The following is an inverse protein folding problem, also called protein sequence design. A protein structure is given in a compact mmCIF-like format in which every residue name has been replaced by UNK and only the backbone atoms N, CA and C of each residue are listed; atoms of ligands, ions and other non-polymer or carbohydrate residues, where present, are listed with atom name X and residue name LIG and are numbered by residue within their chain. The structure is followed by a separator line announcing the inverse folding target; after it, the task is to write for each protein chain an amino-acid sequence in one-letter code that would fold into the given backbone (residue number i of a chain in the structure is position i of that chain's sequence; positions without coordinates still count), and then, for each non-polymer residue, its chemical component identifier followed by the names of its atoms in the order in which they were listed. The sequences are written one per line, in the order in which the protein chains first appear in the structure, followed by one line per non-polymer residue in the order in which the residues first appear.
data_IF_969671229447
#
_entry.id   IF_969671229447
#
_cell.length_a   1.000
_cell.length_b   1.000
_cell.length_c   1.000
_cell.angle_alpha   90.00
_cell.angle_beta   90.00
_cell.angle_gamma   90.00
#
_symmetry.space_group_name_H-M   'P 1'
#
loop_
_entity.id
_entity.type
_entity.pdbx_description
1 polymer ?
#
# COMPACT_ATOMS: atom_id res chain seq x y z
N UNK A 1 13.32 2.58 16.77
CA UNK A 1 13.76 2.85 15.33
C UNK A 1 12.97 3.08 14.01
N UNK A 2 13.15 4.22 13.58
CA UNK A 2 11.84 4.75 12.99
C UNK A 2 12.67 3.95 11.34
N UNK A 3 10.99 3.37 10.72
CA UNK A 3 11.07 2.40 9.51
C UNK A 3 10.97 3.97 8.58
N UNK A 4 11.91 5.08 8.75
CA UNK A 4 11.66 6.28 7.75
C UNK A 4 12.27 6.03 6.46
N UNK A 5 13.30 4.79 5.90
CA UNK A 5 13.46 4.77 4.37
C UNK A 5 12.97 3.58 4.13
N UNK A 6 12.20 2.79 4.63
CA UNK A 6 11.80 1.60 4.00
C UNK A 6 10.05 1.40 3.86
N UNK A 7 9.60 1.09 2.82
CA UNK A 7 7.89 1.08 2.50
C UNK A 7 7.64 -0.35 2.43
N UNK A 8 6.37 -1.33 2.82
CA UNK A 8 6.07 -1.90 2.36
C UNK A 8 4.92 -1.58 1.48
N UNK A 9 5.01 -2.27 0.22
CA UNK A 9 4.16 -2.17 -1.26
C UNK A 9 3.82 -3.13 -1.91
N UNK A 10 2.73 -3.32 -2.30
CA UNK A 10 2.13 -4.63 -3.22
C UNK A 10 3.15 -4.76 -4.58
N UNK A 11 3.35 -5.51 -4.75
CA UNK A 11 3.70 -6.07 -5.95
C UNK A 11 2.90 -6.10 -6.95
N UNK A 12 3.56 -5.70 -8.67
CA UNK A 12 2.30 -5.62 -9.42
C UNK A 12 2.04 -6.85 -10.07
N UNK A 13 2.73 -8.15 -9.75
CA UNK A 13 2.02 -9.36 -10.25
C UNK A 13 1.77 -10.19 -8.54
N UNK A 14 1.13 -9.62 -8.14
CA UNK A 14 0.55 -10.29 -6.31
C UNK A 14 -1.09 -10.74 -7.21
N UNK A 15 -0.97 -11.91 -6.63
CA UNK A 15 -2.75 -12.30 -6.68
C UNK A 15 -3.16 -11.55 -6.22
N UNK A 16 -4.12 -10.88 -7.06
CA UNK A 16 -5.58 -9.80 -6.92
C UNK A 16 -6.27 -10.40 -5.95
N UNK A 17 -6.65 -11.56 -5.53
CA UNK A 17 -7.38 -12.27 -4.01
C UNK A 17 -6.58 -11.88 -3.28
N UNK A 18 -5.27 -12.30 -2.93
CA UNK A 18 -4.43 -12.00 -1.65
C UNK A 18 -4.72 -10.61 -1.23
N UNK A 19 -4.35 -9.40 -2.06
CA UNK A 19 -4.11 -7.93 -2.22
C UNK A 19 -6.25 -7.72 -1.82
N UNK A 20 -6.76 -7.88 -2.07
CA UNK A 20 -8.26 -7.63 -1.85
C UNK A 20 -8.79 -8.64 -0.57
N UNK A 21 -8.55 -9.78 -0.14
CA UNK A 21 -8.74 -9.97 1.20
C UNK A 21 -7.46 -9.74 2.19
N UNK A 22 -6.38 -8.90 2.03
CA UNK A 22 -5.36 -7.97 2.67
C UNK A 22 -6.10 -6.45 3.28
N UNK A 23 -6.55 -5.94 2.09
CA UNK A 23 -7.21 -4.76 1.73
C UNK A 23 -8.64 -4.91 2.75
N UNK A 24 -9.29 -5.86 2.61
CA UNK A 24 -10.64 -5.88 3.45
C UNK A 24 -10.52 -5.88 4.89
N UNK A 25 -9.40 -6.73 5.11
CA UNK A 25 -8.97 -7.40 6.74
C UNK A 25 -8.60 -5.93 6.89
N UNK A 26 -7.80 -5.49 6.82
CA UNK A 26 -6.89 -4.13 6.91
C UNK A 26 -7.72 -2.68 7.39
N UNK A 27 -9.00 -2.76 6.20
CA UNK A 27 -10.10 -1.75 6.53
C UNK A 27 -10.84 -2.09 7.23
N UNK A 28 -11.19 -3.38 8.23
CA UNK A 28 -11.90 -3.47 8.83
C UNK A 28 -11.66 -3.36 10.40
N UNK A 29 -10.20 -3.48 10.46
CA UNK A 29 -9.70 -3.26 11.71
C UNK A 29 -8.94 -2.22 11.56
N UNK A 30 -8.36 -1.24 10.95
CA UNK A 30 -7.43 0.48 10.40
C UNK A 30 -8.69 1.08 9.88
N UNK A 31 -7.94 2.69 10.15
CA UNK A 31 -8.60 3.48 9.43
C UNK A 31 -7.73 4.00 8.00
N UNK A 32 -9.09 3.36 6.93
CA UNK A 32 -8.50 3.41 5.30
C UNK A 32 -9.07 5.12 5.25
N UNK A 33 -9.89 5.62 5.69
CA UNK A 33 -10.79 7.08 5.15
C UNK A 33 -9.49 7.74 4.01
N UNK A 34 -8.16 7.63 4.32
CA UNK A 34 -7.13 8.70 3.34
C UNK A 34 -7.31 7.53 1.48
N UNK A 35 -7.75 6.19 1.57
CA UNK A 35 -7.97 5.60 0.49
C UNK A 35 -9.62 6.06 -0.25
N UNK A 36 -10.44 6.49 0.39
CA UNK A 36 -11.85 6.14 0.19
C UNK A 36 -11.75 7.40 -1.06
N UNK A 37 -13.19 7.45 -2.02
CA UNK A 37 -13.32 8.44 -2.57
C UNK A 37 -13.42 9.60 -2.66
N UNK A 38 -12.63 10.22 -3.32
CA UNK A 38 -12.38 11.61 -2.88
C UNK A 38 -11.15 12.24 -1.93
N UNK A 39 -10.82 10.83 -1.08
CA UNK A 39 -9.64 11.43 0.23
C UNK A 39 -8.24 11.60 -0.71
N UNK A 40 -7.45 12.24 0.07
CA UNK A 40 -5.38 12.35 -0.79
C UNK A 40 -5.22 11.40 -1.35
N UNK A 41 -5.72 10.23 -0.73
CA UNK A 41 -4.54 8.55 -0.93
C UNK A 41 -5.42 8.18 -1.88
N UNK A 42 -6.65 8.48 -2.78
CA UNK A 42 -8.01 7.40 -3.27
C UNK A 42 -6.97 6.86 -4.78
N UNK A 43 -5.94 8.10 -5.19
CA UNK A 43 -5.69 7.84 -6.76
C UNK A 43 -4.39 7.26 -6.46
N UNK A 44 -3.92 6.32 -7.06
CA UNK A 44 -4.36 5.93 -8.30
C UNK A 44 -5.80 5.09 -8.08
N UNK A 45 -6.79 5.36 -8.28
CA UNK A 45 -7.97 4.20 -8.26
C UNK A 45 -7.84 2.57 -8.31
N UNK A 46 -6.83 2.28 -8.09
CA UNK A 46 -6.55 0.49 -8.37
C UNK A 46 -6.30 -0.36 -6.95
N UNK A 47 -6.60 -1.59 -7.20
CA UNK A 47 -6.30 -2.42 -5.63
C UNK A 47 -5.00 -2.30 -5.40
N UNK A 48 -3.87 -2.39 -6.30
CA UNK A 48 -2.83 -2.52 -5.79
C UNK A 48 -2.21 -0.86 -5.15
N UNK A 49 -2.70 0.21 -5.58
CA UNK A 49 -2.44 1.50 -4.74
C UNK A 49 -3.02 1.11 -3.30
N UNK A 50 -4.48 1.08 -3.31
CA UNK A 50 -4.97 0.96 -2.09
C UNK A 50 -3.95 0.01 -1.28
N UNK A 51 -3.95 -1.61 -1.65
CA UNK A 51 -3.28 -2.91 -0.98
C UNK A 51 -2.06 -2.26 -0.66
N UNK A 52 -1.09 -1.22 -1.38
CA UNK A 52 0.00 -0.85 -1.03
C UNK A 52 -0.30 0.15 0.41
N UNK A 53 -1.04 1.60 0.48
CA UNK A 53 -1.41 2.06 1.38
C UNK A 53 -1.60 0.97 2.74
N UNK A 54 -2.57 -0.01 2.68
CA UNK A 54 -2.48 -0.40 3.70
C UNK A 54 -1.61 -1.44 4.24
N UNK A 55 -0.59 -1.87 3.35
CA UNK A 55 0.07 -2.80 3.48
C UNK A 55 1.49 -1.67 4.47
N UNK A 56 1.53 -0.71 4.44
CA UNK A 56 2.49 0.38 4.40
C UNK A 56 2.41 1.00 5.83
N UNK A 57 0.68 0.76 6.09
CA UNK A 57 0.23 1.34 7.31
C UNK A 57 0.90 -0.22 8.44
N UNK A 58 0.42 -1.25 8.11
CA UNK A 58 0.76 -2.11 8.74
C UNK A 58 2.16 -2.28 9.51
N UNK A 59 2.97 -2.22 8.18
CA UNK A 59 4.15 -2.37 7.98
C UNK A 59 5.01 -1.40 9.55
N UNK A 60 4.18 0.02 9.23
CA UNK A 60 4.78 0.59 10.07
C UNK A 60 4.60 0.81 11.66
N UNK A 61 3.35 -0.11 11.67
CA UNK A 61 2.38 -0.68 13.27
C UNK A 61 3.12 -1.46 14.09
N UNK A 62 3.50 -2.64 12.99
CA UNK A 62 4.28 -4.08 12.82
C UNK A 62 5.52 -4.63 12.81
N UNK A 63 6.19 -3.67 11.84
CA UNK A 63 7.57 -4.16 11.05
C UNK A 63 7.23 -5.57 10.37
N UNK A 64 5.94 -5.83 10.49
CA UNK A 64 5.64 -6.93 9.20
C UNK A 64 5.10 -6.49 8.03
N UNK A 65 5.93 -7.03 6.82
CA UNK A 65 5.79 -7.01 5.36
C UNK A 65 5.18 -8.54 4.83
N UNK A 66 4.07 -8.33 4.57
CA UNK A 66 3.89 -9.89 3.58
C UNK A 66 4.10 -9.88 2.65
N UNK A 67 5.46 -10.80 2.38
CA UNK A 67 6.37 -10.53 0.86
C UNK A 67 6.04 -11.43 -0.03
N UNK A 68 4.81 -12.51 0.32
CA UNK A 68 3.75 -12.98 -0.53
C UNK A 68 3.01 -12.39 -1.90
N UNK A 69 2.95 -10.80 -1.14
CA UNK A 69 2.42 -9.95 -2.03
C UNK A 69 2.67 -8.48 -2.10
N UNK A 70 3.76 -9.00 -1.12
CA UNK A 70 4.38 -7.19 -0.81
C UNK A 70 5.66 -7.60 -1.12
N UNK A 71 6.40 -6.07 -1.24
CA UNK A 71 8.03 -6.09 -1.20
C UNK A 71 8.24 -4.70 -0.47
N UNK A 72 9.27 -4.92 0.64
CA UNK A 72 10.13 -3.84 1.20
C UNK A 72 10.78 -3.09 0.25
N UNK A 73 10.31 -1.63 -0.10
CA UNK A 73 10.81 -0.58 -1.48
C UNK A 73 11.63 0.16 -0.48
N UNK A 74 13.21 0.61 -0.72
CA UNK A 74 13.56 2.14 -0.11
C UNK A 74 13.29 2.74 -1.14
N UNK A 75 12.25 2.98 -1.75
CA UNK A 75 12.12 4.09 -2.33
C UNK A 75 10.47 4.29 -2.41
N UNK A 76 10.46 5.89 -1.66
CA UNK A 76 9.01 6.17 -1.08
C UNK A 76 8.20 5.57 -2.20
N UNK A 77 6.67 4.79 -2.08
CA UNK A 77 5.94 4.13 -2.80
C UNK A 77 5.27 5.70 -3.66
N UNK A 78 4.62 6.81 -3.39
CA UNK A 78 4.50 8.17 -3.96
C UNK A 78 5.18 8.50 -5.29
N UNK A 79 6.62 7.75 -5.51
CA UNK A 79 7.70 7.70 -6.57
C UNK A 79 7.46 6.47 -7.52
N UNK A 80 6.68 5.52 -7.08
CA UNK A 80 6.26 4.59 -7.69
C UNK A 80 5.13 4.01 -8.16
N UNK A 81 3.98 4.77 -7.76
CA UNK A 81 2.64 5.44 -8.24
C UNK A 81 2.56 6.80 -9.18
N UNK A 82 3.94 7.63 -9.24
CA UNK A 82 3.50 8.50 -9.75
C UNK A 82 4.71 8.65 -11.26
N UNK A 83 5.17 7.98 -11.78
CA UNK A 83 5.87 7.90 -13.21
C UNK A 83 4.94 8.11 -14.32
N UNK A 84 3.33 7.65 -14.06
CA UNK A 84 2.87 8.54 -15.01
C UNK A 84 2.08 10.16 -14.75
N UNK A 85 2.48 10.50 -13.82
CA UNK A 85 2.14 12.07 -13.79
C UNK A 85 3.29 12.94 -14.49
N UNK A 86 4.43 12.87 -14.65
CA UNK A 86 5.68 13.26 -15.31
C UNK A 86 4.93 13.43 -16.73
N UNK A 87 3.93 14.12 -17.61
CA UNK A 87 3.93 14.71 -18.81
C UNK A 87 2.27 15.45 -18.61
#
# INVERSE_FOLDING_TARGET
MQLNKYWCVAQTGAPTVKLQAFLDYACGVNDCSAIQSGAPCFEPNDLVSHASYALNQEYRRTIVCHIEMATISTSDPYNLFFPLFLY
#
